data_IF_688345229587
#
_entry.id   IF_688345229587
#
_cell.length_a   1.000
_cell.length_b   1.000
_cell.length_c   1.000
_cell.angle_alpha   90.00
_cell.angle_beta   90.00
_cell.angle_gamma   90.00
#
_symmetry.space_group_name_H-M   'P 1'
#
loop_
_entity.id
_entity.type
_entity.pdbx_description
1 polymer ?
#
# COMPACT_ATOMS: atom_id res chain seq x y z
N UNK A 1 20.31 9.52 8.64
CA UNK A 1 19.43 7.93 7.56
C UNK A 1 19.38 9.43 6.19
N UNK A 2 19.31 8.67 5.27
CA UNK A 2 18.77 9.01 4.25
C UNK A 2 17.01 9.25 3.74
N UNK A 3 16.68 10.35 3.78
CA UNK A 3 15.06 10.66 3.68
C UNK A 3 14.34 9.71 2.72
N UNK A 4 15.23 9.76 1.41
CA UNK A 4 14.74 8.99 0.41
C UNK A 4 14.70 7.77 0.88
N UNK A 5 15.70 6.94 1.74
CA UNK A 5 16.34 5.60 1.96
C UNK A 5 14.50 5.11 2.78
N UNK A 6 14.31 6.34 3.97
CA UNK A 6 13.31 6.02 4.53
C UNK A 6 11.88 5.83 4.34
N UNK A 7 11.67 7.25 3.16
CA UNK A 7 10.32 6.90 2.44
C UNK A 7 10.30 5.51 1.20
N UNK A 8 11.51 4.90 0.63
CA UNK A 8 11.71 3.67 0.33
C UNK A 8 11.14 2.66 0.79
N UNK A 9 11.70 2.07 1.97
CA UNK A 9 11.21 1.56 3.32
C UNK A 9 10.02 1.71 3.90
N UNK A 10 9.01 3.42 3.54
CA UNK A 10 7.71 2.86 4.01
C UNK A 10 6.59 2.77 2.92
N UNK A 11 7.20 2.70 1.65
CA UNK A 11 7.00 1.98 0.09
C UNK A 11 6.66 0.54 0.33
N UNK A 12 7.71 0.04 0.34
CA UNK A 12 8.15 -1.30 1.00
C UNK A 12 6.97 -2.01 1.74
N UNK A 13 6.59 -1.43 3.10
CA UNK A 13 5.78 -1.83 4.03
C UNK A 13 4.06 -1.26 3.78
N UNK A 14 4.18 -0.47 3.16
CA UNK A 14 2.73 -0.40 2.12
C UNK A 14 2.11 -1.51 1.11
N UNK A 15 3.28 -1.68 0.61
CA UNK A 15 2.86 -2.91 -0.29
C UNK A 15 3.06 -4.22 0.36
N UNK A 16 3.70 -4.27 1.13
CA UNK A 16 3.95 -5.46 1.89
C UNK A 16 2.00 -5.96 2.65
N UNK A 17 1.76 -4.05 3.44
CA UNK A 17 0.45 -4.58 3.56
C UNK A 17 -0.81 -5.03 2.98
N UNK A 18 -0.69 -3.76 1.15
CA UNK A 18 -1.75 -4.08 0.32
C UNK A 18 -1.87 -5.62 0.09
N UNK A 19 -0.44 -6.32 -0.57
CA UNK A 19 -0.81 -7.67 -0.97
C UNK A 19 -1.31 -8.48 0.48
N UNK A 20 -0.67 -8.29 1.62
CA UNK A 20 -1.66 -9.46 2.71
C UNK A 20 -2.83 -9.03 2.48
N UNK A 21 -3.43 -7.50 2.78
CA UNK A 21 -4.90 -7.20 2.45
C UNK A 21 -5.54 -8.26 1.48
N UNK A 22 -4.96 -8.19 0.10
CA UNK A 22 -5.46 -8.88 -0.72
C UNK A 22 -5.58 -10.28 -0.44
N UNK A 23 -4.45 -10.59 -0.17
CA UNK A 23 -4.88 -12.13 0.17
C UNK A 23 -5.95 -12.44 0.89
N UNK A 24 -5.87 -12.16 1.88
CA UNK A 24 -6.95 -12.58 2.79
C UNK A 24 -8.71 -11.93 2.51
N UNK A 25 -8.70 -11.24 1.30
CA UNK A 25 -9.66 -10.70 1.06
C UNK A 25 -10.04 -11.93 -0.06
N UNK A 26 -8.80 -12.69 -1.03
CA UNK A 26 -8.98 -13.77 -2.03
C UNK A 26 -9.27 -15.06 -1.25
N UNK A 27 -8.57 -15.16 -0.38
CA UNK A 27 -8.81 -16.12 0.76
C UNK A 27 -10.55 -16.42 1.49
N UNK A 28 -11.05 -15.36 1.45
CA UNK A 28 -12.18 -14.83 2.33
C UNK A 28 -13.12 -15.41 0.55
N UNK A 29 -12.85 -15.00 -0.22
CA UNK A 29 -13.54 -15.69 -1.42
C UNK A 29 -13.37 -16.64 -1.92
N UNK A 30 -12.54 -17.68 -2.31
CA UNK A 30 -12.36 -18.89 -1.81
C UNK A 30 -13.43 -19.91 -1.37
N UNK A 31 -13.21 -19.85 -0.29
CA UNK A 31 -14.46 -20.26 0.66
C UNK A 31 -16.18 -20.39 0.36
N UNK A 32 -16.54 -19.17 -0.44
CA UNK A 32 -17.84 -18.50 -0.31
C UNK A 32 -18.39 -19.97 -1.23
N UNK A 33 -17.89 -21.08 -1.55
CA UNK A 33 -18.73 -22.08 -2.46
C UNK A 33 -18.74 -23.51 -1.78
N UNK A 34 -18.86 -23.33 -0.24
CA UNK A 34 -19.02 -24.77 0.66
C UNK A 34 -19.91 -23.80 1.25
N UNK A 35 -20.82 -25.04 1.14
CA UNK A 35 -22.52 -24.66 1.72
C UNK A 35 -22.49 -24.99 3.04
N UNK A 36 -21.01 -25.74 3.85
CA UNK A 36 -21.06 -26.02 4.99
C UNK A 36 -19.92 -25.22 5.55
N UNK A 37 -19.61 -24.49 5.09
CA UNK A 37 -18.44 -23.23 5.74
C UNK A 37 -18.54 -21.83 5.62
N UNK A 38 -18.84 -21.25 7.10
CA UNK A 38 -18.61 -19.97 7.36
C UNK A 38 -17.93 -19.29 6.67
N UNK A 39 -17.99 -17.89 5.95
CA UNK A 39 -17.19 -17.01 5.61
C UNK A 39 -16.05 -16.42 6.51
N UNK A 40 -14.85 -16.66 6.02
CA UNK A 40 -13.98 -16.38 7.29
C UNK A 40 -13.94 -14.79 7.24
N UNK A 41 -14.29 -14.40 6.42
CA UNK A 41 -14.56 -12.84 7.00
C UNK A 41 -16.19 -12.18 6.21
N UNK A 42 -16.62 -11.48 7.41
CA UNK A 42 -17.85 -10.89 7.18
C UNK A 42 -17.89 -9.42 5.96
N UNK A 43 -19.09 -9.11 5.75
CA UNK A 43 -18.83 -8.34 4.16
C UNK A 43 -18.68 -6.81 5.18
N UNK A 44 -18.64 -6.95 6.54
CA UNK A 44 -17.74 -4.99 7.38
C UNK A 44 -16.03 -5.42 7.23
N UNK A 45 -16.23 -6.85 7.30
CA UNK A 45 -14.64 -6.68 7.47
C UNK A 45 -13.78 -7.05 6.07
N UNK A 46 -14.53 -7.04 5.49
CA UNK A 46 -14.07 -6.55 3.76
C UNK A 46 -14.13 -5.66 3.30
N UNK A 47 -15.23 -4.47 4.14
CA UNK A 47 -15.17 -3.26 3.77
C UNK A 47 -13.90 -2.57 4.12
N UNK A 48 -13.77 -2.65 5.39
CA UNK A 48 -12.94 -2.32 6.23
C UNK A 48 -11.70 -2.33 5.38
N UNK A 49 -10.90 -3.70 4.89
CA UNK A 49 -10.06 -4.29 4.50
C UNK A 49 -9.36 -3.18 3.13
N UNK A 50 -10.61 -3.42 2.33
CA UNK A 50 -10.95 -2.38 0.91
C UNK A 50 -10.77 -0.96 1.37
N UNK A 51 -11.10 -0.21 2.50
CA UNK A 51 -10.72 1.51 2.62
C UNK A 51 -9.25 1.14 3.18
N UNK A 52 -8.62 0.50 4.08
CA UNK A 52 -7.28 -0.11 4.51
C UNK A 52 -6.34 0.09 2.86
N UNK A 53 -7.20 -0.79 2.04
CA UNK A 53 -5.89 -0.28 0.86
C UNK A 53 -5.79 0.63 -0.06
N UNK A 54 -7.31 1.53 -0.32
CA UNK A 54 -7.45 2.56 -0.60
C UNK A 54 -6.36 3.61 0.21
N UNK A 55 -6.67 4.09 1.64
CA UNK A 55 -5.59 4.78 2.39
C UNK A 55 -4.16 4.61 1.99
N UNK A 56 -3.80 3.27 2.10
CA UNK A 56 -2.31 3.00 1.59
C UNK A 56 -1.90 3.09 0.63
N UNK A 57 -2.99 3.20 -0.91
CA UNK A 57 -2.33 3.00 -1.81
C UNK A 57 -2.77 4.67 -2.09
N UNK A 58 -3.25 5.72 -1.31
CA UNK A 58 -3.01 6.72 -1.52
C UNK A 58 -1.72 7.41 -0.40
N UNK A 59 -1.56 6.70 -0.08
CA UNK A 59 -0.13 7.48 0.88
C UNK A 59 0.90 6.65 -0.19
N UNK A 60 1.23 5.57 -0.85
CA UNK A 60 2.06 5.36 -1.78
C UNK A 60 2.23 6.28 -2.65
N UNK A 61 1.50 6.65 -3.07
CA UNK A 61 1.15 7.80 -4.25
C UNK A 61 1.88 9.34 -3.58
N UNK A 62 1.46 9.71 -2.46
CA UNK A 62 2.21 10.91 -1.74
C UNK A 62 3.51 10.28 -1.41
N UNK A 63 4.13 9.61 -0.77
CA UNK A 63 5.60 9.22 -1.29
C UNK A 63 6.07 9.70 -2.11
N UNK A 64 5.98 8.73 -3.53
CA UNK A 64 6.10 8.76 -5.04
C UNK A 64 6.67 10.46 -5.23
N UNK A 65 5.20 10.79 -5.00
CA UNK A 65 5.75 12.35 -5.55
C UNK A 65 6.69 12.91 -4.76
N UNK A 66 7.01 12.26 -3.43
CA UNK A 66 7.63 13.03 -2.54
C UNK A 66 8.90 12.94 -3.20
N UNK A 67 9.20 11.67 -3.40
CA UNK A 67 10.51 11.01 -3.60
C UNK A 67 10.88 11.83 -4.85
N UNK A 68 9.84 11.80 -6.08
CA UNK A 68 10.16 12.49 -7.39
C UNK A 68 10.60 13.66 -7.42
N UNK A 69 10.28 14.24 -6.33
CA UNK A 69 10.12 15.90 -6.23
C UNK A 69 11.67 16.58 -5.37
N UNK A 70 12.20 15.13 -4.37
CA UNK A 70 13.27 15.48 -4.30
C UNK A 70 14.38 15.18 -4.75
N UNK A 71 13.77 14.56 -5.83
CA UNK A 71 15.10 14.01 -7.19
C UNK A 71 15.33 14.58 -7.93
N UNK A 72 14.13 15.82 -8.41
CA UNK A 72 14.23 16.73 -9.41
C UNK A 72 15.15 17.72 -8.57
N UNK A 73 14.75 18.24 -7.62
CA UNK A 73 15.47 19.31 -6.43
C UNK A 73 16.65 18.82 -6.62
N UNK A 74 17.48 17.84 -6.09
CA UNK A 74 18.97 17.29 -6.52
C UNK A 74 19.44 17.30 -7.93
N UNK A 75 18.93 17.46 -8.71
CA UNK A 75 19.14 17.53 -10.61
C UNK A 75 19.43 19.21 -10.59
N UNK A 76 18.53 19.72 -9.92
CA UNK A 76 18.95 21.50 -10.25
C UNK A 76 19.23 21.65 -9.40
N UNK A 77 20.17 21.64 -8.31
CA UNK A 77 20.95 22.32 -6.83
C UNK A 77 22.73 21.77 -8.48
N UNK A 78 22.68 21.26 -8.82
CA UNK A 78 24.22 20.85 -9.51
C UNK A 78 24.46 21.81 -10.77
N UNK A 79 23.83 22.50 -10.80
CA UNK A 79 24.09 23.93 -12.09
C UNK A 79 23.85 25.43 -11.60
N UNK A 80 24.36 25.44 -10.16
CA UNK A 80 24.82 26.83 -9.71
C UNK A 80 26.03 26.99 -9.49
N UNK A 81 26.81 26.98 -10.30
CA UNK A 81 28.42 27.65 -10.13
C UNK A 81 28.51 28.62 -10.19
#
# INVERSE_FOLDING_TARGET
>A
MNTNQTHLHDLEDILGAVYGLADMLEQSGSHEGSEDEAPALSRFHRGCMTTAIKHLANRANSLVDIIGEQEAGKAGGSNAK
#
